data_IF_175566413358
#
_entry.id   IF_175566413358
#
_cell.length_a   1.000
_cell.length_b   1.000
_cell.length_c   1.000
_cell.angle_alpha   90.00
_cell.angle_beta   90.00
_cell.angle_gamma   90.00
#
_symmetry.space_group_name_H-M   'P 1'
#
loop_
_entity.id
_entity.type
_entity.pdbx_description
1 polymer ?
#
# COMPACT_ATOMS: atom_id res chain seq x y z
N UNK A 1 9.24 9.09 31.89
CA UNK A 1 10.55 8.18 30.94
C UNK A 1 9.04 7.26 30.66
N UNK A 2 8.83 6.92 29.20
CA UNK A 2 8.37 6.21 28.94
C UNK A 2 8.81 4.53 28.70
N UNK A 3 8.54 3.11 29.05
CA UNK A 3 8.72 1.77 29.38
C UNK A 3 8.74 1.57 28.28
N UNK A 4 9.41 0.68 27.86
CA UNK A 4 9.64 0.18 26.25
C UNK A 4 8.78 -1.20 25.73
N UNK A 5 7.67 -1.18 26.91
CA UNK A 5 6.79 -2.61 26.66
C UNK A 5 6.46 -2.87 25.24
N UNK A 6 5.91 -2.07 24.36
CA UNK A 6 5.76 -2.10 23.30
C UNK A 6 6.62 -2.81 22.11
N UNK A 7 7.88 -2.77 22.75
CA UNK A 7 9.55 -3.47 22.20
C UNK A 7 9.72 -4.82 23.12
N UNK A 8 8.55 -5.46 23.58
CA UNK A 8 8.96 -6.61 24.50
C UNK A 8 9.33 -7.69 23.07
N UNK A 9 10.10 -8.60 23.23
CA UNK A 9 10.64 -9.80 22.20
C UNK A 9 11.23 -10.84 23.49
N UNK A 10 11.52 -12.16 22.84
CA UNK A 10 12.26 -13.09 23.71
C UNK A 10 13.48 -12.20 24.05
N UNK A 11 14.27 -11.70 23.84
CA UNK A 11 15.88 -11.73 23.96
C UNK A 11 16.07 -10.24 25.05
N UNK A 12 14.65 -9.30 25.20
CA UNK A 12 14.50 -8.26 26.40
C UNK A 12 13.55 -8.09 27.28
N UNK A 13 13.07 -9.34 27.37
CA UNK A 13 11.96 -9.68 27.91
C UNK A 13 12.10 -9.45 29.98
N UNK A 14 13.33 -10.11 30.16
CA UNK A 14 13.30 -10.04 31.65
C UNK A 14 14.27 -8.54 31.76
N UNK A 15 14.26 -7.93 31.17
CA UNK A 15 15.21 -6.59 31.48
C UNK A 15 14.11 -5.57 31.39
N UNK A 16 12.77 -5.36 30.47
CA UNK A 16 11.81 -4.77 30.43
C UNK A 16 10.89 -5.07 31.61
N UNK A 17 10.76 -6.50 32.29
CA UNK A 17 10.09 -6.92 33.34
C UNK A 17 11.08 -6.08 34.34
N UNK A 18 11.83 -6.52 34.69
CA UNK A 18 12.77 -6.03 36.05
C UNK A 18 12.38 -3.88 35.93
N UNK A 19 12.46 -3.38 34.79
CA UNK A 19 12.64 -1.68 34.61
C UNK A 19 11.37 -1.85 35.25
N UNK A 20 9.66 -2.40 34.73
CA UNK A 20 8.29 -2.54 35.12
C UNK A 20 8.35 -2.35 36.44
N UNK A 21 8.79 -3.87 37.27
CA UNK A 21 8.65 -3.70 38.69
C UNK A 21 9.64 -3.01 39.48
N UNK A 22 10.16 -2.18 38.24
CA UNK A 22 10.38 -0.91 39.53
C UNK A 22 9.94 0.66 39.37
N UNK A 23 8.78 0.48 38.28
CA UNK A 23 8.60 1.65 38.67
C UNK A 23 7.33 2.43 38.96
N UNK A 24 7.46 3.52 39.60
CA UNK A 24 6.35 4.38 40.71
C UNK A 24 5.00 4.34 39.80
N UNK A 25 5.22 4.43 38.20
CA UNK A 25 4.22 4.92 37.69
C UNK A 25 3.81 3.58 37.16
N UNK A 26 2.94 2.70 38.39
CA UNK A 26 2.72 1.19 37.54
C UNK A 26 1.31 1.55 36.46
N UNK A 27 0.75 2.13 36.82
CA UNK A 27 -1.03 2.80 35.80
C UNK A 27 -0.65 3.15 34.68
N UNK A 28 0.49 3.97 34.31
CA UNK A 28 1.13 4.02 33.22
C UNK A 28 1.58 3.01 32.21
N UNK A 29 2.19 1.47 33.01
CA UNK A 29 2.64 0.40 32.65
C UNK A 29 1.67 -0.24 32.27
N UNK A 30 0.25 -0.15 33.49
CA UNK A 30 -0.84 -1.10 33.00
C UNK A 30 -1.50 -0.54 31.69
N UNK A 31 -1.58 0.87 31.20
CA UNK A 31 -1.66 0.96 30.28
C UNK A 31 -0.99 1.20 28.98
N UNK A 32 -0.10 1.02 29.10
CA UNK A 32 0.87 0.52 27.93
C UNK A 32 0.99 -1.16 27.56
N UNK A 33 0.65 -1.86 28.91
CA UNK A 33 0.54 -3.15 28.41
C UNK A 33 -0.85 -3.28 27.88
N UNK A 34 -1.96 -2.84 28.39
CA UNK A 34 -3.17 -2.28 27.66
C UNK A 34 -3.21 -1.95 26.26
N UNK A 35 -2.35 -1.24 25.73
CA UNK A 35 -1.77 -0.95 24.25
C UNK A 35 -1.90 -1.79 23.32
N UNK A 36 -0.82 -2.69 24.17
CA UNK A 36 0.25 -3.54 23.41
C UNK A 36 -0.83 -4.83 23.28
N UNK A 37 -1.75 -5.38 24.07
CA UNK A 37 -2.89 -6.22 24.36
C UNK A 37 -4.27 -5.54 22.84
N UNK A 38 -4.50 -4.65 22.84
CA UNK A 38 -5.09 -4.21 22.12
C UNK A 38 -4.82 -4.05 20.36
N UNK A 39 -3.65 -3.63 20.41
CA UNK A 39 -2.96 -3.24 18.89
C UNK A 39 -2.00 -3.88 18.32
N UNK A 40 -1.32 -5.09 19.09
CA UNK A 40 -0.24 -5.49 18.65
C UNK A 40 -0.27 -7.41 18.95
N UNK A 41 -1.36 -7.90 18.34
CA UNK A 41 -2.06 -9.41 18.48
C UNK A 41 -0.66 -10.05 18.28
N UNK A 42 -0.13 -9.86 17.45
CA UNK A 42 0.95 -10.84 17.18
C UNK A 42 2.12 -11.08 18.14
N UNK A 43 2.07 -10.35 19.42
CA UNK A 43 2.77 -9.81 20.42
C UNK A 43 1.82 -10.87 22.24
N UNK A 44 0.92 -11.63 21.72
CA UNK A 44 -0.22 -12.20 22.18
C UNK A 44 0.67 -13.03 23.36
N UNK A 45 1.36 -14.28 22.81
CA UNK A 45 1.85 -14.79 23.76
C UNK A 45 3.30 -14.22 24.65
N UNK A 46 4.11 -13.79 24.14
CA UNK A 46 5.12 -12.57 24.88
C UNK A 46 4.60 -11.48 26.10
N UNK A 47 3.31 -11.49 25.52
CA UNK A 47 2.70 -10.05 26.79
C UNK A 47 1.53 -10.60 27.92
N UNK A 48 1.29 -12.49 27.08
CA UNK A 48 0.56 -12.71 28.37
C UNK A 48 1.88 -13.68 29.01
N UNK A 49 2.86 -14.19 29.07
CA UNK A 49 3.83 -14.48 29.51
C UNK A 49 4.39 -13.23 30.83
N UNK A 50 4.62 -11.85 30.12
CA UNK A 50 5.40 -10.88 30.75
C UNK A 50 3.63 -10.77 31.77
N UNK A 51 2.61 -10.21 31.39
CA UNK A 51 1.31 -10.36 32.62
C UNK A 51 1.56 -11.26 33.54
N UNK A 52 1.87 -12.38 33.23
CA UNK A 52 1.55 -13.20 34.48
C UNK A 52 3.10 -13.30 35.43
N UNK A 53 4.49 -13.10 34.90
CA UNK A 53 5.24 -12.66 35.67
C UNK A 53 5.37 -11.62 36.69
N UNK A 54 4.67 -10.17 36.00
CA UNK A 54 4.09 -9.03 36.57
C UNK A 54 3.10 -9.48 37.88
N UNK A 55 2.20 -10.10 37.58
CA UNK A 55 0.73 -10.07 38.23
C UNK A 55 1.29 -11.83 39.45
N UNK A 56 2.27 -12.78 39.16
CA UNK A 56 2.61 -13.57 39.89
C UNK A 56 2.58 -13.03 41.38
N UNK A 57 3.51 -11.69 41.96
CA UNK A 57 4.12 -11.66 42.78
C UNK A 57 3.93 -10.34 42.87
N UNK A 58 3.20 -9.71 42.23
CA UNK A 58 2.53 -7.87 42.70
C UNK A 58 1.31 -8.09 42.71
N UNK A 59 0.17 -7.51 43.71
CA UNK A 59 -0.93 -7.68 43.96
C UNK A 59 -1.56 -6.31 43.48
N UNK A 60 -0.45 -4.98 43.46
CA UNK A 60 -0.89 -4.43 42.46
C UNK A 60 -1.31 -4.24 40.90
N UNK A 61 0.15 -4.88 40.48
CA UNK A 61 -0.33 -5.39 38.78
C UNK A 61 -1.57 -6.51 38.36
N UNK A 62 -1.53 -7.19 39.61
CA UNK A 62 -2.49 -8.05 39.69
C UNK A 62 -3.83 -7.41 39.54
N UNK A 63 -4.21 -6.53 40.40
CA UNK A 63 -5.84 -5.85 40.55
C UNK A 63 -5.52 -4.88 39.71
N UNK A 64 -4.85 -4.11 39.13
CA UNK A 64 -4.54 -3.35 38.05
C UNK A 64 -5.03 -4.02 36.52
N UNK A 65 -4.22 -5.22 36.26
CA UNK A 65 -4.46 -5.97 35.21
C UNK A 65 -6.12 -6.40 35.42
N UNK A 66 -6.86 -6.86 36.21
CA UNK A 66 -8.45 -7.10 36.69
C UNK A 66 -8.94 -5.66 36.08
N UNK A 67 -8.76 -4.34 36.44
CA UNK A 67 -9.17 -3.52 36.21
C UNK A 67 -9.41 -3.29 34.73
N UNK A 68 -7.95 -3.84 33.54
CA UNK A 68 -7.76 -3.59 32.53
C UNK A 68 -8.34 -4.42 31.65
N UNK A 69 -8.99 -5.84 31.96
CA UNK A 69 -9.71 -6.95 31.50
C UNK A 69 -11.30 -6.14 31.62
N UNK A 70 -11.59 -6.14 32.26
CA UNK A 70 -12.99 -5.17 32.72
C UNK A 70 -12.98 -3.95 32.09
N UNK A 71 -12.27 -2.95 31.80
CA UNK A 71 -12.38 -1.81 31.01
C UNK A 71 -12.11 -2.47 28.87
N UNK A 72 -11.44 -3.16 28.88
CA UNK A 72 -11.37 -4.24 27.62
C UNK A 72 -12.92 -4.67 27.50
N UNK A 73 -13.40 -5.06 28.06
CA UNK A 73 -14.77 -5.79 28.10
C UNK A 73 -16.10 -5.20 27.49
N UNK A 74 -15.83 -3.32 28.05
CA UNK A 74 -16.70 -2.58 27.45
C UNK A 74 -16.32 -1.82 26.56
N UNK A 75 -15.36 -2.16 25.45
CA UNK A 75 -15.08 -1.77 24.14
C UNK A 75 -15.90 -2.05 23.24
N UNK A 76 -16.53 -0.84 22.08
CA UNK A 76 -17.00 -1.52 21.17
C UNK A 76 -16.68 -1.37 19.94
N UNK A 77 -15.24 -1.37 20.02
CA UNK A 77 -13.92 -1.82 19.21
C UNK A 77 -13.86 -3.28 18.74
N UNK A 78 -14.54 -4.16 17.59
CA UNK A 78 -14.71 -5.26 17.31
C UNK A 78 -13.54 -5.74 17.40
N UNK A 79 -12.67 -5.03 16.34
CA UNK A 79 -11.14 -5.12 16.02
C UNK A 79 -10.48 -5.08 17.09
N UNK A 80 -10.26 -4.19 18.66
CA UNK A 80 -9.54 -4.42 19.53
C UNK A 80 -9.80 -5.38 20.73
N UNK A 81 -10.93 -5.98 20.74
CA UNK A 81 -11.63 -7.06 21.30
C UNK A 81 -11.31 -8.53 20.82
N UNK A 82 -11.26 -8.72 19.61
CA UNK A 82 -10.46 -10.01 19.00
C UNK A 82 -9.20 -9.56 19.13
N UNK A 83 -8.41 -8.89 19.25
CA UNK A 83 -6.86 -8.41 19.37
C UNK A 83 -6.94 -9.19 21.08
N UNK A 84 -7.23 -8.30 21.72
CA UNK A 84 -7.19 -8.63 23.39
C UNK A 84 -7.54 -10.42 23.68
N UNK A 85 -8.63 -11.11 22.99
CA UNK A 85 -8.72 -12.17 23.39
C UNK A 85 -8.00 -13.36 23.40
N UNK A 86 -6.68 -12.98 21.95
CA UNK A 86 -5.79 -13.84 22.04
C UNK A 86 -5.00 -13.77 23.59
N UNK A 87 -4.33 -13.12 23.88
CA UNK A 87 -3.73 -12.59 25.30
C UNK A 87 -4.71 -13.25 26.55
N UNK A 88 -6.13 -12.62 26.68
CA UNK A 88 -6.63 -13.01 27.56
C UNK A 88 -7.11 -14.51 27.87
N UNK A 89 -6.88 -15.20 26.70
CA UNK A 89 -7.48 -16.63 26.53
C UNK A 89 -5.91 -17.15 27.40
N UNK A 90 -4.96 -17.00 26.96
CA UNK A 90 -3.58 -17.41 26.95
C UNK A 90 -3.12 -17.05 28.82
N UNK A 91 -4.27 -15.74 29.62
CA UNK A 91 -4.28 -15.85 30.67
C UNK A 91 -5.35 -16.28 31.64
N UNK A 92 -6.19 -17.59 30.95
CA UNK A 92 -7.55 -18.22 31.71
C UNK A 92 -8.43 -17.56 31.90
N UNK A 93 -8.65 -16.23 31.78
CA UNK A 93 -9.94 -15.59 31.68
C UNK A 93 -11.22 -16.34 31.22
N UNK A 94 -12.35 -16.18 32.09
CA UNK A 94 -13.50 -17.52 31.62
C UNK A 94 -14.41 -16.34 30.47
N UNK A 95 -14.81 -16.82 29.92
CA UNK A 95 -16.19 -15.89 28.69
C UNK A 95 -15.59 -15.92 27.25
N UNK A 96 -14.22 -16.52 26.91
CA UNK A 96 -13.67 -16.74 26.11
C UNK A 96 -14.07 -17.20 25.32
N UNK A 97 -15.01 -18.71 25.88
CA UNK A 97 -15.74 -19.11 24.56
C UNK A 97 -16.58 -19.22 23.87
N UNK A 98 -16.76 -17.65 24.00
CA UNK A 98 -17.70 -16.79 23.92
C UNK A 98 -17.32 -16.21 22.08
N UNK A 99 -15.90 -16.40 22.22
CA UNK A 99 -14.77 -16.04 20.74
C UNK A 99 -14.38 -17.58 20.09
N UNK A 100 -15.04 -18.11 19.26
CA UNK A 100 -14.91 -19.41 18.75
C UNK A 100 -14.10 -19.76 17.97
N UNK A 101 -12.93 -18.81 17.97
CA UNK A 101 -11.67 -18.58 17.15
C UNK A 101 -10.42 -18.90 18.14
N UNK A 102 -11.03 -19.09 19.36
CA UNK A 102 -9.68 -18.94 20.23
C UNK A 102 -9.60 -20.43 20.95
N UNK A 103 -10.18 -21.25 20.72
CA UNK A 103 -10.54 -22.63 20.96
C UNK A 103 -9.33 -23.08 21.36
N UNK A 104 -8.18 -23.23 20.24
CA UNK A 104 -7.20 -24.04 20.59
C UNK A 104 -5.67 -22.83 20.82
N UNK A 105 -6.00 -21.94 21.65
CA UNK A 105 -4.64 -21.20 22.51
C UNK A 105 -4.67 -21.64 23.39
N UNK A 106 -3.66 -21.74 23.76
CA UNK A 106 -3.07 -22.75 24.83
C UNK A 106 -2.92 -21.67 25.82
N UNK A 107 -3.43 -21.86 27.06
CA UNK A 107 -3.30 -21.24 28.43
C UNK A 107 -1.64 -21.67 28.97
N UNK A 108 -1.29 -20.35 29.29
CA UNK A 108 -0.02 -19.78 29.63
C UNK A 108 -0.14 -19.71 31.07
N UNK A 109 -1.01 -19.67 31.72
CA UNK A 109 -1.37 -18.88 33.28
C UNK A 109 -2.72 -19.04 33.57
N UNK A 110 -3.17 -19.64 34.68
CA UNK A 110 -4.30 -19.65 35.63
C UNK A 110 -4.71 -18.33 36.31
N UNK A 111 -3.68 -17.88 36.65
CA UNK A 111 -4.03 -16.25 37.17
C UNK A 111 -5.47 -15.37 37.23
N UNK A 112 -5.86 -15.02 35.92
CA UNK A 112 -7.25 -14.68 36.20
C UNK A 112 -8.35 -15.51 35.73
N UNK A 113 -8.56 -17.06 35.66
CA UNK A 113 -9.59 -17.78 36.35
C UNK A 113 -10.59 -17.53 37.42
N UNK A 114 -10.53 -16.36 37.81
CA UNK A 114 -11.59 -15.57 38.43
C UNK A 114 -12.10 -14.27 38.08
N UNK A 115 -11.66 -14.07 37.12
CA UNK A 115 -12.21 -13.15 36.15
C UNK A 115 -12.57 -13.29 35.07
N UNK A 116 -13.72 -13.04 34.58
CA UNK A 116 -14.98 -13.25 34.06
C UNK A 116 -15.23 -11.92 32.96
N UNK A 117 -15.06 -12.17 30.98
CA UNK A 117 -15.16 -11.29 30.47
C UNK A 117 -16.44 -11.17 30.05
N UNK A 118 -17.74 -10.15 30.53
CA UNK A 118 -18.64 -9.57 30.18
C UNK A 118 -18.67 -8.87 28.80
N UNK A 119 -19.17 -9.80 27.73
CA UNK A 119 -19.26 -8.77 26.54
C UNK A 119 -20.71 -8.67 25.90
N UNK A 120 -21.14 -7.46 26.06
CA UNK A 120 -22.33 -7.29 24.95
C UNK A 120 -22.54 -7.68 23.63
N UNK A 121 -23.81 -8.62 23.76
CA UNK A 121 -24.00 -9.08 22.69
C UNK A 121 -23.48 -8.32 21.12
N UNK A 122 -23.62 -7.05 21.04
CA UNK A 122 -24.48 -5.94 19.57
C UNK A 122 -22.40 -6.19 19.80
N UNK A 123 -21.26 -5.99 20.60
CA UNK A 123 -19.94 -6.46 20.24
C UNK A 123 -19.39 -7.40 20.48
N UNK A 124 -19.84 -8.69 20.60
CA UNK A 124 -20.33 -9.97 20.11
C UNK A 124 -20.27 -10.17 18.57
N UNK A 125 -21.13 -10.19 18.24
CA UNK A 125 -22.04 -9.63 16.79
C UNK A 125 -20.73 -9.34 15.99
N UNK A 126 -20.85 -7.83 16.14
CA UNK A 126 -19.36 -7.01 15.90
C UNK A 126 -18.18 -8.07 15.18
N UNK A 127 -17.73 -8.30 16.62
CA UNK A 127 -16.58 -9.68 16.38
C UNK A 127 -16.91 -10.89 15.45
N UNK A 128 -17.89 -11.12 15.90
CA UNK A 128 -18.40 -12.60 14.94
C UNK A 128 -18.11 -12.17 13.08
N UNK A 129 -18.95 -10.87 12.97
CA UNK A 129 -18.51 -10.51 11.56
C UNK A 129 -17.57 -10.39 10.94
N UNK A 130 -16.34 -9.43 11.85
CA UNK A 130 -14.92 -9.46 11.72
C UNK A 130 -14.09 -11.09 11.25
N UNK A 131 -14.51 -11.92 12.50
CA UNK A 131 -13.83 -13.05 12.31
C UNK A 131 -14.61 -13.46 10.90
N UNK A 132 -15.74 -13.74 10.59
CA UNK A 132 -16.00 -14.84 9.17
C UNK A 132 -15.51 -14.34 7.96
N UNK A 133 -15.24 -12.99 8.15
CA UNK A 133 -14.68 -12.54 7.28
C UNK A 133 -13.31 -12.82 6.77
N UNK A 134 -12.88 -12.81 8.19
CA UNK A 134 -11.18 -13.16 7.46
C UNK A 134 -11.42 -15.06 7.15
N UNK A 135 -12.10 -15.45 8.37
CA UNK A 135 -12.17 -17.51 8.09
C UNK A 135 -12.54 -17.79 6.27
N UNK A 136 -13.65 -16.49 5.82
CA UNK A 136 -13.75 -16.82 4.39
C UNK A 136 -12.12 -16.70 3.93
N UNK A 137 -11.26 -16.20 3.95
CA UNK A 137 -10.21 -15.93 3.15
C UNK A 137 -8.90 -17.30 3.81
N UNK A 138 -9.09 -17.13 5.11
CA UNK A 138 -7.73 -17.96 5.51
C UNK A 138 -8.01 -19.24 5.93
N UNK A 139 -9.43 -19.60 6.20
CA UNK A 139 -9.86 -20.90 6.66
C UNK A 139 -9.56 -20.17 8.40
N UNK A 140 -9.87 -21.45 9.22
CA UNK A 140 -9.60 -21.42 10.98
C UNK A 140 -7.75 -21.71 10.98
N UNK A 141 -6.98 -22.92 10.44
CA UNK A 141 -5.80 -22.59 10.98
C UNK A 141 -5.00 -21.73 10.46
N UNK A 142 -5.33 -20.58 9.56
CA UNK A 142 -4.72 -19.54 9.49
C UNK A 142 -5.08 -18.13 9.92
N UNK A 143 -6.24 -18.30 10.38
CA UNK A 143 -6.96 -17.18 11.19
C UNK A 143 -6.08 -15.98 12.18
N UNK A 144 -5.26 -16.65 13.09
CA UNK A 144 -4.77 -15.70 14.11
C UNK A 144 -3.51 -15.05 13.42
N UNK A 145 -3.08 -16.04 12.32
CA UNK A 145 -1.58 -15.23 11.95
C UNK A 145 -2.43 -14.22 10.85
N UNK A 146 -3.28 -14.17 9.78
CA UNK A 146 -3.99 -13.31 8.98
C UNK A 146 -4.67 -12.13 10.15
N UNK A 147 -4.98 -12.13 10.90
CA UNK A 147 -6.06 -11.27 11.97
C UNK A 147 -4.30 -10.28 12.47
N UNK A 148 -3.72 -11.44 12.73
CA UNK A 148 -2.02 -10.23 13.04
C UNK A 148 -1.61 -9.74 11.97
N UNK A 149 -1.68 -9.97 10.91
CA UNK A 149 -1.13 -9.53 9.67
C UNK A 149 -2.38 -8.12 9.13
N UNK A 150 -3.47 -8.53 9.45
CA UNK A 150 -4.48 -6.92 8.96
C UNK A 150 -4.38 -6.17 10.22
N UNK A 151 -3.88 -6.48 11.78
CA UNK A 151 -3.97 -5.25 12.56
C UNK A 151 -2.55 -4.27 12.80
N UNK A 152 -1.77 -5.68 12.60
CA UNK A 152 -0.73 -4.65 12.16
C UNK A 152 -0.34 -3.51 10.91
N UNK A 153 -0.60 -4.11 9.93
CA UNK A 153 -1.17 -3.27 8.42
C UNK A 153 -1.77 -2.22 9.05
N UNK A 154 -2.34 -2.19 9.81
CA UNK A 154 -3.42 -1.13 9.70
C UNK A 154 -3.43 0.08 11.36
N UNK A 155 -2.18 -0.62 12.07
CA UNK A 155 -1.56 0.00 13.34
C UNK A 155 -0.64 0.78 12.59
N UNK A 156 0.03 0.30 11.35
CA UNK A 156 1.67 1.08 10.99
C UNK A 156 1.49 1.27 9.57
N UNK A 157 0.45 1.91 9.39
CA UNK A 157 -0.24 2.52 8.29
C UNK A 157 0.74 3.40 7.46
N UNK A 158 0.80 4.46 8.71
CA UNK A 158 2.04 5.57 8.40
C UNK A 158 3.45 5.66 8.03
N UNK A 159 4.01 3.95 8.40
CA UNK A 159 5.18 3.54 8.04
C UNK A 159 5.23 2.37 7.80
N UNK A 160 5.52 1.99 6.04
CA UNK A 160 5.48 0.78 5.63
C UNK A 160 6.99 -0.04 6.00
N UNK A 161 8.15 0.52 6.72
CA UNK A 161 9.08 0.36 7.13
C UNK A 161 8.73 -0.38 8.25
N UNK A 162 8.17 0.11 9.70
CA UNK A 162 7.76 0.15 10.83
C UNK A 162 7.07 -1.53 10.59
N UNK A 163 5.79 -1.41 10.10
CA UNK A 163 5.09 -2.24 9.24
C UNK A 163 5.30 -3.56 9.14
N UNK A 164 6.84 -3.54 8.11
CA UNK A 164 7.12 -4.69 8.00
C UNK A 164 8.50 -5.33 8.71
N UNK A 165 9.36 -4.20 9.55
CA UNK A 165 9.57 -4.91 10.49
C UNK A 165 8.94 -5.94 11.84
N UNK A 166 7.66 -5.09 12.18
CA UNK A 166 6.79 -5.68 13.10
C UNK A 166 6.08 -7.28 12.54
N UNK A 167 5.96 -6.69 11.08
CA UNK A 167 5.76 -8.42 10.62
C UNK A 167 6.56 -9.36 10.20
N UNK A 168 7.83 -9.14 10.47
CA UNK A 168 8.94 -9.87 10.46
C UNK A 168 8.67 -11.33 11.10
N UNK A 169 7.77 -11.50 12.14
CA UNK A 169 8.06 -12.64 12.57
C UNK A 169 6.94 -13.77 11.98
N UNK A 170 6.20 -13.12 10.82
CA UNK A 170 4.88 -14.08 10.31
C UNK A 170 5.68 -15.00 9.47
N UNK A 171 5.88 -15.92 9.49
CA UNK A 171 6.76 -17.20 8.70
C UNK A 171 5.65 -17.56 7.32
N UNK A 172 4.54 -17.66 7.63
CA UNK A 172 3.54 -17.71 6.01
C UNK A 172 3.73 -16.83 5.56
N UNK A 173 3.89 -16.78 4.24
CA UNK A 173 3.89 -15.58 3.08
C UNK A 173 3.00 -15.08 2.74
N UNK A 174 1.77 -16.64 2.78
CA UNK A 174 0.49 -16.96 1.98
C UNK A 174 -0.69 -15.81 3.60
N UNK A 175 0.14 -15.59 4.47
CA UNK A 175 -0.68 -14.72 6.06
C UNK A 175 -0.64 -13.48 5.32
N UNK A 176 0.69 -13.12 4.58
CA UNK A 176 0.92 -11.76 4.23
C UNK A 176 -0.34 -11.53 3.03
N UNK A 177 -0.39 -12.16 2.10
CA UNK A 177 -1.25 -11.68 1.11
C UNK A 177 -2.39 -11.61 1.52
N UNK A 178 -3.01 -12.77 1.83
CA UNK A 178 -4.34 -12.82 2.68
C UNK A 178 -4.54 -11.26 3.41
N UNK A 179 -3.64 -10.81 4.27
CA UNK A 179 -3.84 -9.57 4.88
C UNK A 179 -4.09 -8.26 3.67
N UNK A 180 -3.18 -8.07 2.68
CA UNK A 180 -2.92 -7.30 1.74
C UNK A 180 -5.01 -7.10 0.95
N UNK A 181 -4.82 -8.66 0.71
CA UNK A 181 -6.63 -8.85 0.13
C UNK A 181 -7.82 -8.48 1.17
N UNK A 182 -7.36 -8.60 2.23
CA UNK A 182 -8.92 -8.24 2.65
C UNK A 182 -8.73 -6.54 3.12
N UNK A 183 -7.58 -6.20 2.74
CA UNK A 183 -7.53 -4.46 3.20
C UNK A 183 -7.54 -3.70 1.87
N UNK A 184 -7.49 -4.74 0.40
CA UNK A 184 -7.20 -3.32 -0.50
C UNK A 184 -8.04 -2.69 -0.72
N UNK A 185 -9.80 -2.80 -0.35
CA UNK A 185 -10.88 -1.77 -0.15
C UNK A 185 -10.93 -1.08 1.01
N UNK A 186 -10.20 -1.46 2.20
CA UNK A 186 -10.41 -0.35 3.27
C UNK A 186 -9.39 0.76 3.50
N UNK A 187 -8.38 0.45 2.85
CA UNK A 187 -7.17 0.93 2.94
C UNK A 187 -6.33 1.69 1.28
N UNK A 188 -5.56 2.70 1.69
CA UNK A 188 -5.08 2.87 0.60
C UNK A 188 -3.92 2.32 0.10
N UNK A 189 -4.16 2.07 -1.58
CA UNK A 189 -3.87 1.07 -2.20
C UNK A 189 -2.49 1.09 -2.51
N UNK A 190 -1.91 2.55 -2.73
CA UNK A 190 -0.17 2.76 -2.90
C UNK A 190 0.66 1.99 -1.42
N UNK A 191 -0.16 2.80 -0.38
CA UNK A 191 0.52 2.09 1.14
C UNK A 191 0.43 0.75 1.27
N UNK A 192 -0.37 -0.05 0.70
CA UNK A 192 -0.58 -1.65 0.44
C UNK A 192 0.13 -2.52 -0.75
N UNK A 193 0.48 -1.12 -1.62
CA UNK A 193 1.43 -1.82 -3.11
C UNK A 193 2.56 -1.51 -2.66
N UNK A 194 3.12 -0.82 -1.70
CA UNK A 194 4.55 -0.34 -1.50
C UNK A 194 4.67 -1.43 -0.47
N UNK A 195 3.79 -1.90 0.81
CA UNK A 195 4.14 -3.36 1.25
C UNK A 195 4.61 -4.68 0.63
N UNK A 196 3.61 -4.78 -0.20
CA UNK A 196 4.08 -5.84 -1.49
C UNK A 196 4.85 -5.74 -2.07
N UNK A 197 5.30 -4.85 -2.17
CA UNK A 197 6.56 -4.49 -2.81
C UNK A 197 7.87 -4.59 -2.00
N UNK A 198 8.61 -4.34 -0.74
CA UNK A 198 8.50 -4.95 0.23
C UNK A 198 9.09 -6.26 0.44
N UNK A 199 7.88 -7.03 0.77
CA UNK A 199 7.73 -8.14 0.44
C UNK A 199 7.64 -9.36 -0.38
N UNK A 200 7.92 -8.42 -0.98
CA UNK A 200 8.10 -9.23 -2.82
C UNK A 200 10.00 -9.65 -2.73
N UNK A 201 10.86 -8.99 -2.00
CA UNK A 201 12.37 -9.33 -1.52
C UNK A 201 12.53 -10.37 -1.07
N UNK A 202 11.65 -10.88 -0.23
CA UNK A 202 11.62 -12.59 0.38
C UNK A 202 11.42 -13.34 -0.69
N UNK A 203 11.94 -14.87 -0.32
CA UNK A 203 12.16 -15.70 -0.85
C UNK A 203 10.66 -16.28 -0.82
N UNK A 204 9.91 -16.56 -2.26
CA UNK A 204 9.19 -17.55 -1.93
C UNK A 204 7.77 -16.41 -1.89
N UNK A 205 7.63 -15.02 -1.62
CA UNK A 205 6.48 -14.53 -1.39
C UNK A 205 6.05 -14.12 -2.60
N UNK A 206 6.60 -13.80 -3.53
CA UNK A 206 6.05 -13.47 -5.24
C UNK A 206 5.48 -14.41 -5.77
N UNK A 207 6.02 -15.39 -5.90
CA UNK A 207 5.23 -16.39 -6.17
C UNK A 207 3.90 -16.34 -5.68
N UNK A 208 3.69 -16.66 -4.63
CA UNK A 208 2.30 -16.57 -3.76
C UNK A 208 1.15 -15.72 -4.04
N UNK A 209 1.71 -14.38 -4.22
CA UNK A 209 1.44 -13.07 -4.87
C UNK A 209 0.86 -13.20 -6.20
N UNK A 210 2.27 -13.90 -6.57
CA UNK A 210 1.18 -14.12 -8.28
C UNK A 210 0.36 -14.92 -8.83
N UNK A 211 0.11 -16.27 -7.92
CA UNK A 211 -0.73 -17.18 -7.79
C UNK A 211 -2.03 -16.73 -7.00
N UNK A 212 -2.34 -15.82 -6.34
CA UNK A 212 -3.11 -15.32 -5.74
C UNK A 212 -3.98 -13.87 -6.38
N UNK A 213 -2.97 -12.97 -7.35
CA UNK A 213 -3.54 -11.77 -7.67
C UNK A 213 -4.52 -11.93 -8.35
N UNK A 214 -5.01 -12.97 -8.93
CA UNK A 214 -6.06 -12.63 -9.82
C UNK A 214 -7.51 -13.06 -8.97
N UNK A 215 -7.36 -13.28 -7.98
CA UNK A 215 -8.48 -12.87 -6.86
C UNK A 215 -8.64 -11.02 -5.93
N UNK A 216 -7.03 -10.62 -6.44
CA UNK A 216 -7.44 -9.05 -6.38
C UNK A 216 -8.50 -8.45 -7.27
N UNK A 217 -9.22 -7.05 -6.83
CA UNK A 217 -9.99 -6.15 -7.80
C UNK A 217 -8.79 -6.03 -8.81
N UNK A 218 -9.52 -5.76 -9.63
CA UNK A 218 -8.85 -5.11 -11.32
C UNK A 218 -8.28 -3.61 -11.02
N UNK A 219 -8.60 -2.83 -10.09
CA UNK A 219 -7.92 -1.26 -9.81
C UNK A 219 -6.70 -1.78 -9.04
N UNK A 220 -7.09 -2.78 -7.90
CA UNK A 220 -5.67 -2.75 -7.13
C UNK A 220 -4.43 -3.35 -8.41
N UNK A 221 -4.85 -4.05 -9.07
CA UNK A 221 -3.40 -4.83 -9.76
C UNK A 221 -3.71 -4.12 -10.88
N UNK A 222 -4.10 -3.28 -11.17
CA UNK A 222 -3.69 -1.96 -11.94
C UNK A 222 -3.01 -1.11 -11.71
N UNK A 223 -2.38 -1.07 -10.08
CA UNK A 223 -1.89 -0.30 -9.71
C UNK A 223 0.11 -1.25 -9.36
N UNK A 224 -0.51 -2.17 -8.87
CA UNK A 224 0.45 -3.28 -8.39
C UNK A 224 1.41 -3.69 -9.40
N UNK A 225 0.98 -4.16 -10.38
CA UNK A 225 1.72 -4.75 -11.65
C UNK A 225 2.27 -4.32 -12.20
N UNK A 226 2.35 -3.15 -12.77
CA UNK A 226 2.62 -2.02 -13.09
C UNK A 226 4.20 -1.25 -12.38
N UNK A 227 3.99 -1.45 -10.68
CA UNK A 227 5.48 -0.62 -9.61
C UNK A 227 6.13 -2.03 -9.93
N UNK A 228 5.34 -3.29 -9.24
CA UNK A 228 6.50 -4.46 -9.55
C UNK A 228 7.38 -4.82 -10.80
N UNK A 229 6.67 -4.26 -12.02
CA UNK A 229 7.65 -4.75 -13.01
C UNK A 229 8.61 -3.50 -12.95
N UNK A 230 8.47 -1.88 -12.81
CA UNK A 230 9.31 -1.23 -12.63
C UNK A 230 10.45 -1.28 -11.45
N UNK A 231 10.04 -1.83 -10.72
CA UNK A 231 11.04 -1.94 -9.35
C UNK A 231 11.87 -3.13 -9.89
N UNK A 232 11.20 -4.46 -10.56
CA UNK A 232 12.01 -5.97 -10.47
C UNK A 232 12.61 -6.19 -11.86
N UNK A 233 11.62 -5.44 -12.87
CA UNK A 233 12.41 -6.24 -14.64
C UNK A 233 13.28 -5.08 -14.85
N UNK A 234 14.41 -5.14 -14.71
CA UNK A 234 15.41 -4.16 -14.93
C UNK A 234 15.56 -2.85 -14.13
N UNK A 235 15.84 -3.12 -12.84
CA UNK A 235 16.40 -1.93 -12.11
C UNK A 235 17.63 -0.90 -12.91
N UNK A 236 17.48 -0.09 -13.14
CA UNK A 236 18.20 0.73 -13.74
C UNK A 236 19.76 0.48 -12.31
N UNK A 237 20.98 0.54 -13.18
CA UNK A 237 22.15 0.58 -12.42
C UNK A 237 22.15 1.52 -11.12
N UNK A 238 21.43 2.27 -10.91
CA UNK A 238 21.60 3.28 -10.23
C UNK A 238 20.92 2.69 -9.28
N UNK A 239 20.07 1.85 -9.00
CA UNK A 239 18.72 1.75 -8.52
C UNK A 239 19.60 0.39 -7.52
N UNK A 240 20.56 -0.42 -7.92
CA UNK A 240 20.70 -1.29 -7.05
C UNK A 240 21.35 -0.51 -5.29
N UNK A 241 20.76 -0.30 -4.69
CA UNK A 241 21.21 -0.12 -3.45
C UNK A 241 21.86 -1.45 -2.61
N UNK A 242 22.87 -0.85 -1.99
CA UNK A 242 23.66 -1.30 -1.06
C UNK A 242 23.54 -2.30 -0.01
N UNK A 243 22.35 -2.84 -0.47
CA UNK A 243 21.37 -4.35 0.87
C UNK A 243 20.77 -4.71 0.17
N UNK A 244 20.92 -5.29 -1.06
CA UNK A 244 20.34 -6.34 -1.48
C UNK A 244 21.29 -7.75 -1.55
N UNK A 245 20.49 -8.36 0.00
CA UNK A 245 20.92 -9.54 0.10
C UNK A 245 21.25 -10.64 -0.98
N UNK A 246 22.67 -11.21 -1.25
CA UNK A 246 23.04 -11.58 -2.24
C UNK A 246 22.12 -12.65 -2.83
N UNK A 247 21.47 -13.12 -3.04
CA UNK A 247 20.61 -14.89 -3.86
C UNK A 247 19.12 -15.04 -4.35
N UNK A 248 18.76 -13.80 -3.83
CA UNK A 248 17.35 -13.82 -4.45
C UNK A 248 16.57 -12.55 -5.22
N UNK A 249 16.31 -12.48 -6.20
CA UNK A 249 15.76 -11.27 -6.82
C UNK A 249 14.49 -11.35 -7.59
N UNK A 250 13.38 -10.87 -7.66
CA UNK A 250 12.18 -10.76 -7.91
C UNK A 250 11.93 -10.90 -9.23
N UNK A 251 11.35 -11.43 -10.24
CA UNK A 251 11.28 -11.28 -11.89
C UNK A 251 12.05 -11.53 -12.64
N UNK A 252 13.56 -12.40 -12.20
CA UNK A 252 14.58 -12.64 -12.84
C UNK A 252 14.74 -13.98 -13.74
N UNK A 253 13.59 -14.84 -13.17
CA UNK A 253 13.52 -16.01 -13.29
C UNK A 253 12.59 -16.71 -14.53
N UNK A 254 12.56 -16.62 -15.30
CA UNK A 254 11.56 -17.26 -16.37
C UNK A 254 10.21 -17.89 -15.27
N UNK A 255 10.37 -18.41 -14.32
CA UNK A 255 9.21 -19.21 -13.61
C UNK A 255 8.90 -17.97 -12.79
N UNK A 256 9.11 -17.08 -12.44
CA UNK A 256 8.25 -15.76 -12.33
C UNK A 256 7.93 -14.65 -13.12
N UNK A 257 8.31 -14.85 -14.32
CA UNK A 257 8.06 -14.30 -15.60
C UNK A 257 7.12 -14.29 -15.90
N UNK A 258 7.22 -15.73 -15.76
CA UNK A 258 5.95 -16.33 -17.33
C UNK A 258 3.97 -16.19 -16.33
N UNK A 259 4.22 -16.69 -15.16
CA UNK A 259 3.22 -15.80 -14.78
C UNK A 259 2.96 -15.09 -14.65
N UNK A 260 3.59 -13.79 -14.17
CA UNK A 260 4.09 -12.36 -14.46
C UNK A 260 3.06 -11.79 -15.74
N UNK A 261 3.45 -12.30 -16.56
CA UNK A 261 3.24 -12.11 -17.95
C UNK A 261 1.31 -12.36 -18.35
N UNK A 262 1.23 -13.22 -17.90
CA UNK A 262 -0.40 -13.64 -17.56
C UNK A 262 -1.32 -12.65 -17.25
N UNK A 263 -1.08 -12.07 -16.19
CA UNK A 263 -1.54 -10.89 -15.58
C UNK A 263 -1.60 -9.54 -15.99
N UNK A 264 -0.97 -9.53 -17.32
CA UNK A 264 -1.24 -8.66 -17.97
C UNK A 264 -2.44 -8.64 -19.17
N UNK A 265 -3.13 -7.23 -18.48
CA UNK A 265 -4.39 -7.03 -19.40
C UNK A 265 -3.78 -5.82 -20.51
N UNK A 266 -4.81 -5.45 -21.00
CA UNK A 266 -4.47 -4.19 -21.97
C UNK A 266 -4.44 -2.67 -21.11
N UNK A 267 -5.35 -2.72 -19.93
CA UNK A 267 -5.26 -1.86 -19.24
C UNK A 267 -4.09 -1.44 -18.72
N UNK A 268 -3.73 -2.68 -17.66
CA UNK A 268 -2.23 -2.97 -16.97
C UNK A 268 -1.20 -2.41 -17.88
N UNK A 269 -1.29 -2.94 -18.93
CA UNK A 269 0.48 -3.14 -20.15
C UNK A 269 0.02 -1.44 -20.42
N UNK A 270 -1.25 -0.64 -20.53
CA UNK A 270 -1.17 1.01 -21.13
C UNK A 270 -0.72 1.68 -19.46
N UNK A 271 -0.90 1.14 -18.31
CA UNK A 271 -0.30 1.61 -17.49
C UNK A 271 0.61 1.75 -16.90
N UNK A 272 1.88 0.24 -17.27
CA UNK A 272 3.19 -0.33 -17.48
C UNK A 272 3.67 0.77 -18.42
N UNK A 273 3.67 1.25 -19.25
CA UNK A 273 3.34 2.02 -20.92
C UNK A 273 3.83 3.29 -19.94
N UNK A 274 3.06 3.85 -19.10
CA UNK A 274 2.96 5.31 -18.58
C UNK A 274 4.05 4.94 -17.61
N UNK A 275 4.09 4.51 -16.91
CA UNK A 275 5.22 4.44 -16.06
C UNK A 275 6.65 3.68 -16.17
N UNK A 276 6.65 2.88 -16.69
CA UNK A 276 8.05 2.59 -17.48
C UNK A 276 8.82 2.66 -18.51
N UNK A 277 7.56 3.77 -19.68
CA UNK A 277 8.14 3.85 -20.90
C UNK A 277 7.63 2.64 -21.67
N UNK A 278 7.12 2.90 -22.68
CA UNK A 278 6.86 2.61 -23.96
C UNK A 278 7.41 1.35 -24.11
N UNK A 279 8.84 1.65 -24.93
CA UNK A 279 10.18 1.05 -25.16
C UNK A 279 10.38 -0.35 -24.62
N UNK A 280 10.27 -0.16 -23.08
CA UNK A 280 10.83 -0.83 -21.80
C UNK A 280 9.59 -2.01 -22.00
N UNK A 281 8.15 -1.50 -21.77
CA UNK A 281 7.24 -2.70 -21.90
C UNK A 281 7.19 -3.39 -23.01
N UNK A 282 7.17 -2.87 -24.40
CA UNK A 282 7.15 -3.41 -25.42
C UNK A 282 8.10 -4.86 -25.48
N UNK A 283 8.98 -4.27 -25.03
CA UNK A 283 10.23 -5.23 -24.82
C UNK A 283 10.80 -6.67 -24.58
N UNK A 284 9.57 -6.29 -23.25
CA UNK A 284 8.97 -7.16 -22.18
C UNK A 284 7.99 -8.36 -22.68
N UNK A 285 7.30 -7.82 -23.25
CA UNK A 285 5.65 -8.41 -24.07
C UNK A 285 5.97 -9.00 -25.25
N UNK A 286 6.83 -8.15 -26.15
CA UNK A 286 7.09 -8.65 -27.43
C UNK A 286 8.68 -9.07 -27.37
N UNK A 287 9.03 -9.94 -27.35
CA UNK A 287 10.28 -10.42 -27.37
C UNK A 287 11.13 -10.65 -29.08
N UNK A 288 11.72 -9.16 -29.50
CA UNK A 288 12.06 -9.32 -30.88
C UNK A 288 10.97 -7.95 -31.87
N UNK A 289 10.57 -7.42 -31.41
CA UNK A 289 9.85 -6.33 -32.47
C UNK A 289 9.84 -5.09 -31.71
N UNK A 290 11.31 -4.19 -31.95
CA UNK A 290 10.96 -2.76 -31.64
C UNK A 290 9.97 -2.04 -32.57
N UNK A 291 8.64 -1.44 -31.93
CA UNK A 291 8.35 -0.71 -32.78
C UNK A 291 9.04 0.69 -32.86
N UNK A 292 9.51 0.96 -33.97
CA UNK A 292 9.70 2.69 -34.03
C UNK A 292 8.99 3.21 -33.82
N UNK A 293 8.77 3.81 -32.32
CA UNK A 293 8.17 4.72 -31.48
C UNK A 293 8.54 6.30 -32.38
N UNK A 294 7.49 6.54 -33.26
CA UNK A 294 7.49 7.81 -34.00
C UNK A 294 7.55 8.75 -33.07
N UNK A 295 9.00 9.84 -32.48
CA UNK A 295 9.76 10.82 -32.19
C UNK A 295 8.92 12.02 -32.78
N UNK A 296 8.81 12.69 -32.11
CA UNK A 296 8.26 14.06 -32.37
C UNK A 296 9.77 15.02 -32.72
N UNK A 297 9.40 15.69 -33.90
CA UNK A 297 11.01 16.10 -34.37
C UNK A 297 10.77 17.47 -32.90
N UNK A 298 11.89 17.62 -32.42
CA UNK A 298 12.03 19.20 -31.75
C UNK A 298 12.89 19.93 -33.07
N UNK A 299 12.34 21.37 -32.09
CA UNK A 299 12.94 22.18 -33.54
C UNK A 299 13.62 23.22 -32.15
N UNK A 300 14.26 24.01 -32.08
CA UNK A 300 15.09 25.06 -31.65
C UNK A 300 14.49 26.52 -31.17
N UNK A 301 14.82 27.20 -30.45
CA UNK A 301 14.46 28.43 -29.97
C UNK A 301 14.52 29.32 -31.07
N UNK A 302 15.89 29.31 -31.74
CA UNK A 302 16.50 30.00 -32.81
C UNK A 302 15.91 30.00 -34.39
N UNK A 303 15.32 28.27 -34.59
CA UNK A 303 14.49 28.24 -35.63
C UNK A 303 13.01 28.77 -35.39
N UNK A 304 12.64 28.50 -34.16
CA UNK A 304 11.11 28.85 -33.80
C UNK A 304 11.09 30.75 -34.26
N UNK A 305 11.62 31.55 -33.40
CA UNK A 305 11.67 32.85 -33.92
C UNK A 305 11.96 33.22 -35.33
N UNK A 306 12.33 32.19 -36.23
CA UNK A 306 12.54 32.51 -37.82
C UNK A 306 10.96 32.52 -38.04
N UNK A 307 9.85 31.83 -37.74
CA UNK A 307 8.68 31.60 -37.82
C UNK A 307 7.74 32.58 -38.16
N UNK A 308 6.05 32.55 -39.11
CA UNK A 308 5.74 34.07 -39.60
C UNK A 308 5.02 33.45 -38.31
N UNK A 309 4.89 34.57 -37.55
CA UNK A 309 3.77 35.24 -36.56
C UNK A 309 2.52 34.98 -36.66
N UNK A 310 2.60 35.45 -38.21
CA UNK A 310 0.98 35.89 -39.11
C UNK A 310 0.60 34.75 -38.99
N UNK A 311 1.13 33.74 -39.62
CA UNK A 311 0.78 32.29 -40.00
C UNK A 311 0.28 31.83 -38.73
N UNK A 312 -0.60 31.91 -38.51
CA UNK A 312 -1.21 30.72 -37.29
C UNK A 312 -1.06 29.48 -37.38
N UNK A 313 -1.42 28.92 -38.31
CA UNK A 313 -1.32 27.54 -38.54
C UNK A 313 0.51 26.99 -38.27
N UNK A 314 1.43 27.72 -39.43
CA UNK A 314 2.91 27.90 -39.26
C UNK A 314 2.87 28.17 -37.57
N UNK A 315 2.89 28.96 -36.92
CA UNK A 315 3.40 29.12 -35.22
C UNK A 315 2.61 27.84 -34.91
N UNK A 316 1.89 27.54 -34.58
CA UNK A 316 1.22 26.54 -33.94
C UNK A 316 1.86 25.04 -34.25
N UNK A 317 2.06 24.69 -35.00
CA UNK A 317 3.03 23.65 -35.37
C UNK A 317 4.61 23.62 -35.04
N UNK A 318 4.67 25.14 -35.06
CA UNK A 318 6.96 25.46 -35.17
C UNK A 318 6.75 25.13 -33.39
N UNK A 319 5.46 26.15 -33.07
CA UNK A 319 5.32 25.95 -31.27
C UNK A 319 5.22 24.38 -30.73
N UNK A 320 4.71 23.74 -30.81
CA UNK A 320 4.18 22.18 -30.36
C UNK A 320 5.88 21.27 -30.97
N UNK A 321 6.51 21.82 -32.15
CA UNK A 321 7.57 20.94 -32.10
C UNK A 321 9.18 21.87 -31.06
N UNK A 322 8.46 22.95 -30.84
CA UNK A 322 9.59 23.34 -29.33
C UNK A 322 9.04 23.02 -27.99
N UNK A 323 7.86 22.81 -27.86
CA UNK A 323 7.21 22.18 -26.71
C UNK A 323 7.51 20.84 -26.41
N UNK A 324 8.15 19.76 -27.55
CA UNK A 324 8.28 18.79 -27.53
C UNK A 324 9.90 18.02 -26.38
N UNK A 325 9.45 17.14 -25.95
CA UNK A 325 8.60 15.99 -25.69
C UNK A 325 8.39 16.49 -23.98
N UNK A 326 8.93 17.82 -23.45
CA UNK A 326 8.73 17.53 -21.78
C UNK A 326 7.10 18.28 -21.47
N UNK A 327 6.77 18.14 -20.50
CA UNK A 327 5.32 18.66 -20.08
C UNK A 327 6.20 20.69 -19.30
N UNK A 328 6.71 20.30 -18.39
CA UNK A 328 7.98 21.51 -18.49
C UNK A 328 8.24 22.25 -19.16
N UNK A 329 9.03 21.69 -20.10
CA UNK A 329 9.64 22.48 -21.26
C UNK A 329 8.36 23.23 -22.26
N UNK A 330 7.38 22.34 -22.40
CA UNK A 330 5.87 22.94 -22.90
C UNK A 330 5.08 24.23 -22.36
N UNK A 331 4.83 23.74 -20.91
CA UNK A 331 4.30 24.71 -20.24
C UNK A 331 5.15 26.19 -20.10
N UNK A 332 6.37 26.04 -20.10
CA UNK A 332 7.67 26.79 -20.24
C UNK A 332 7.40 27.93 -21.18
N UNK A 333 7.44 27.43 -22.32
CA UNK A 333 7.58 27.93 -23.60
C UNK A 333 5.88 28.74 -23.81
N UNK A 334 4.89 27.72 -23.28
CA UNK A 334 3.75 28.90 -23.18
C UNK A 334 3.40 29.65 -22.35
N UNK A 335 4.38 29.79 -21.09
CA UNK A 335 4.08 30.89 -20.79
C UNK A 335 4.90 32.31 -21.15
N UNK A 336 5.97 32.25 -21.83
CA UNK A 336 6.96 33.00 -22.58
C UNK A 336 6.18 33.23 -23.74
N UNK A 337 5.42 32.92 -24.50
CA UNK A 337 4.84 33.27 -25.76
C UNK A 337 3.15 33.57 -25.33
N UNK A 338 2.25 33.37 -24.48
CA UNK A 338 1.34 33.51 -23.79
C UNK A 338 0.89 34.75 -24.66
N UNK A 339 1.16 35.60 -24.49
CA UNK A 339 0.50 37.15 -25.48
C UNK A 339 0.11 36.59 -27.18
N UNK A 340 0.58 35.36 -27.22
CA UNK A 340 0.24 34.63 -28.60
C UNK A 340 -0.53 34.14 -28.82
N UNK A 341 -0.90 33.35 -27.64
CA UNK A 341 -2.12 32.73 -27.04
C UNK A 341 -3.03 33.29 -26.18
N UNK A 342 -4.02 34.10 -26.57
CA UNK A 342 -4.57 34.99 -27.11
C UNK A 342 -5.70 34.67 -27.87
N UNK A 343 -5.93 33.49 -27.65
CA UNK A 343 -7.15 32.66 -28.93
C UNK A 343 -8.32 32.75 -28.94
N UNK A 344 -9.21 33.10 -29.89
CA UNK A 344 -10.24 32.61 -30.41
C UNK A 344 -10.99 31.46 -30.83
N UNK A 345 -12.16 31.29 -30.98
CA UNK A 345 -12.66 29.72 -30.86
C UNK A 345 -11.77 29.31 -31.93
N UNK A 346 -11.70 29.85 -33.11
CA UNK A 346 -11.65 28.91 -34.44
C UNK A 346 -10.07 28.67 -34.00
N UNK A 347 -9.14 29.86 -33.37
CA UNK A 347 -7.91 29.81 -33.46
C UNK A 347 -7.64 28.85 -32.92
N UNK A 348 -8.40 28.31 -31.30
CA UNK A 348 -8.26 27.27 -30.19
C UNK A 348 -8.42 25.87 -30.35
N UNK A 349 -9.52 25.88 -32.12
CA UNK A 349 -9.70 24.50 -32.49
C UNK A 349 -8.72 24.09 -33.36
N UNK A 350 -8.43 25.02 -34.40
CA UNK A 350 -6.75 24.91 -34.95
C UNK A 350 -5.67 24.60 -34.65
N UNK A 351 -5.35 25.22 -32.94
CA UNK A 351 -4.41 24.42 -32.42
C UNK A 351 -4.71 23.55 -31.39
N UNK A 352 -5.65 23.12 -31.37
CA UNK A 352 -6.19 21.35 -30.37
C UNK A 352 -6.15 20.59 -31.61
N UNK A 353 -6.35 20.68 -33.10
CA UNK A 353 -6.22 19.69 -33.69
C UNK A 353 -4.93 19.47 -34.17
N UNK A 354 -3.88 20.74 -34.32
CA UNK A 354 -2.43 20.74 -34.38
C UNK A 354 -1.96 19.67 -33.36
N UNK A 355 -1.94 19.88 -32.15
CA UNK A 355 -1.89 19.38 -30.92
C UNK A 355 -1.92 17.57 -30.84
N UNK A 356 -3.18 17.45 -31.26
CA UNK A 356 -3.50 16.47 -31.20
C UNK A 356 -3.06 15.32 -32.19
N UNK A 357 -2.82 15.79 -33.53
CA UNK A 357 -2.15 15.64 -34.74
C UNK A 357 -0.28 15.02 -34.50
N UNK A 358 0.24 16.13 -33.39
CA UNK A 358 1.41 15.97 -32.59
C UNK A 358 1.70 14.69 -31.60
N UNK A 359 0.83 15.04 -30.50
CA UNK A 359 1.13 14.42 -29.17
C UNK A 359 -0.21 13.10 -29.33
N UNK A 360 -0.95 12.99 -29.97
CA UNK A 360 -2.00 11.98 -29.99
C UNK A 360 -1.27 11.02 -29.38
N UNK A 361 -0.62 10.41 -29.92
CA UNK A 361 0.30 9.05 -29.20
C UNK A 361 0.98 9.41 -27.64
N UNK A 362 0.83 10.60 -26.99
CA UNK A 362 1.29 10.84 -25.87
C UNK A 362 0.29 11.16 -24.75
N UNK A 363 -0.23 9.90 -24.59
CA UNK A 363 -1.76 10.34 -23.72
C UNK A 363 -1.28 10.81 -22.35
N UNK A 364 -0.56 10.86 -21.73
CA UNK A 364 -0.34 11.78 -20.19
C UNK A 364 0.57 12.87 -20.41
N UNK A 365 0.96 13.16 -21.48
CA UNK A 365 1.54 14.49 -21.84
C UNK A 365 0.06 15.44 -22.37
N UNK A 366 -0.70 14.82 -23.31
CA UNK A 366 -1.86 15.55 -23.58
C UNK A 366 -3.00 15.58 -22.75
N UNK A 367 -3.11 14.78 -21.82
CA UNK A 367 -3.86 15.18 -20.42
C UNK A 367 -3.17 16.10 -19.57
N UNK A 368 -1.98 15.83 -19.33
CA UNK A 368 -1.75 16.61 -17.87
C UNK A 368 -1.23 18.39 -18.52
N UNK A 369 -1.09 18.96 -19.53
CA UNK A 369 -1.19 19.68 -21.04
C UNK A 369 -2.50 20.47 -21.07
N UNK A 370 -3.23 19.26 -21.85
CA UNK A 370 -4.28 20.32 -21.48
C UNK A 370 -5.24 20.70 -20.27
N UNK A 371 -5.01 19.99 -19.37
CA UNK A 371 -5.80 20.05 -17.73
C UNK A 371 -5.19 21.64 -17.60
N UNK A 372 -3.63 22.06 -17.57
CA UNK A 372 -3.16 23.01 -17.47
C UNK A 372 -3.54 24.04 -18.33
N UNK A 373 -4.20 23.61 -19.70
CA UNK A 373 -4.32 25.08 -20.78
C UNK A 373 -5.25 25.12 -20.40
N UNK A 374 -6.51 24.38 -20.46
CA UNK A 374 -8.16 25.26 -19.65
C UNK A 374 -7.62 25.41 -18.45
N UNK A 375 -6.99 25.14 -17.74
CA UNK A 375 -6.75 25.92 -16.17
C UNK A 375 -6.59 27.17 -16.05
N UNK A 376 -5.27 27.57 -17.21
CA UNK A 376 -5.19 29.06 -17.53
C UNK A 376 -6.09 29.60 -18.28
N UNK A 377 -7.07 29.15 -18.80
CA UNK A 377 -7.98 29.63 -19.49
C UNK A 377 -7.49 30.28 -21.11
N UNK A 378 -6.50 29.35 -21.34
CA UNK A 378 -6.03 29.19 -23.03
C UNK A 378 -6.81 28.46 -23.95
N UNK A 379 -7.22 27.94 -23.33
CA UNK A 379 -8.61 26.39 -24.14
C UNK A 379 -9.66 26.50 -23.12
N UNK A 380 -10.90 27.01 -23.84
CA UNK A 380 -12.28 26.67 -23.35
C UNK A 380 -12.70 25.33 -23.13
N UNK A 381 -13.00 24.72 -21.82
CA UNK A 381 -13.29 23.22 -21.36
C UNK A 381 -14.43 23.05 -22.63
N UNK A 382 -15.40 23.45 -22.74
CA UNK A 382 -16.85 23.12 -23.97
C UNK A 382 -15.71 22.93 -25.77
N UNK A 383 -14.79 23.16 -26.04
CA UNK A 383 -14.22 23.08 -27.28
C UNK A 383 -13.64 21.58 -27.23
N UNK A 384 -13.32 20.58 -25.87
CA UNK A 384 -12.43 19.85 -25.77
C UNK A 384 -13.86 18.57 -26.07
N UNK A 385 -14.88 18.45 -25.95
CA UNK A 385 -16.17 17.61 -26.26
C UNK A 385 -15.55 16.60 -27.95
N UNK A 386 -15.66 17.45 -28.57
CA UNK A 386 -15.16 17.14 -30.09
C UNK A 386 -13.56 16.58 -30.15
N UNK A 387 -12.83 16.43 -29.53
CA UNK A 387 -11.47 15.94 -29.47
C UNK A 387 -11.49 14.43 -28.79
N UNK A 388 -12.06 14.51 -27.66
CA UNK A 388 -12.18 13.67 -26.20
C UNK A 388 -13.07 12.31 -27.11
N UNK A 389 -13.69 12.20 -28.08
CA UNK A 389 -14.63 11.44 -28.26
C UNK A 389 -13.89 10.50 -29.38
N UNK A 390 -12.83 11.00 -30.01
CA UNK A 390 -11.93 10.05 -31.28
C UNK A 390 -10.40 10.01 -31.05
N UNK A 391 -9.93 9.82 -29.37
CA UNK A 391 -8.71 9.69 -28.78
C UNK A 391 -9.07 9.17 -27.28
N UNK A 392 -9.44 7.94 -27.26
CA UNK A 392 -9.25 7.47 -25.72
C UNK A 392 -8.46 8.21 -24.85
N UNK A 393 -9.43 9.29 -24.07
CA UNK A 393 -8.48 10.08 -23.22
C UNK A 393 -9.21 9.53 -21.76
#
# INVERSE_FOLDING_TARGET
MQLPIARINSTNHWRILEEVRLSKDKEKAIEDIKNVVLLMPHKSSIMASFISDLAKDDADFKNGIAKMIDEISTSNDSSMLISASFTLKRLGVKGMESFFWTKETPTISSLFECVSLEISQDSLNGCREEAERILGIAGEEGFEEVFCVVQAMRSFRFSVQECVSQLGCISRQKSLVDGIRMLQKKENSLYLCALALEFAKKQGFLKILLEELPAFEQEFKGILIPLLFEQYHNPSEESSSVYISSSYMPLRTLEDINPFKQLITEDIAKNMKRISGTSKVEKFLNEGKSEDTKKVPRMSREEFEKTDFEDRKAFFKSFCLLGSPSISHFLTYLEIYKENFVLGEDDQKLFLSIFFETFGDYESFCRIVIEKMVRFRIIDSELLAGFISNSAL
#
